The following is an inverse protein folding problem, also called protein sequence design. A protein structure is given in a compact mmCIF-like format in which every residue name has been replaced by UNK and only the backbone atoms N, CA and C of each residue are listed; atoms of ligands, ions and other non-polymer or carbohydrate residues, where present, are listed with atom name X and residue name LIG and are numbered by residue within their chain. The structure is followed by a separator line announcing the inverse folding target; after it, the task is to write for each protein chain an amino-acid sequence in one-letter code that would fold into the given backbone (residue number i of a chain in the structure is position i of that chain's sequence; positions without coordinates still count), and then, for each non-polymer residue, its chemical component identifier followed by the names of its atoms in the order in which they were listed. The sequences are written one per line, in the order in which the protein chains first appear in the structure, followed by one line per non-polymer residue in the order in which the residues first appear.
data_IF_138733641963
#
_entry.id   IF_138733641963
#
_cell.length_a   1.000
_cell.length_b   1.000
_cell.length_c   1.000
_cell.angle_alpha   90.00
_cell.angle_beta   90.00
_cell.angle_gamma   90.00
#
_symmetry.space_group_name_H-M   'P 1'
#
loop_
_entity.id
_entity.type
_entity.pdbx_description
1 polymer ?
#
# COMPACT_ATOMS: atom_id res chain seq x y z
N UNK A 1 -6.14 -28.74 -7.66
CA UNK A 1 -5.67 -27.88 -7.63
C UNK A 1 -6.18 -26.47 -8.59
N UNK A 2 -6.39 -27.33 -9.80
CA UNK A 2 -6.80 -26.05 -11.13
C UNK A 2 -8.13 -25.61 -10.94
N UNK A 3 -8.78 -26.33 -10.56
CA UNK A 3 -10.87 -25.66 -10.22
C UNK A 3 -10.57 -24.73 -9.34
N UNK A 4 -9.39 -24.14 -8.38
CA UNK A 4 -9.77 -22.53 -7.69
C UNK A 4 -9.24 -21.81 -8.44
N UNK A 5 -8.42 -22.03 -9.78
CA UNK A 5 -8.00 -21.05 -10.49
C UNK A 5 -8.95 -20.28 -11.09
N UNK A 6 -10.11 -20.50 -12.18
CA UNK A 6 -11.10 -19.74 -12.30
C UNK A 6 -11.81 -18.61 -11.22
N UNK A 7 -11.89 -19.29 -10.16
CA UNK A 7 -12.25 -18.48 -8.99
C UNK A 7 -11.40 -17.64 -7.94
N UNK A 8 -10.06 -18.08 -8.21
CA UNK A 8 -9.06 -17.22 -8.25
C UNK A 8 -8.70 -16.23 -9.08
N UNK A 9 -9.26 -16.47 -10.56
CA UNK A 9 -8.67 -15.41 -11.19
C UNK A 9 -10.13 -14.49 -11.13
N UNK A 10 -11.34 -14.45 -11.32
CA UNK A 10 -12.38 -14.00 -11.55
C UNK A 10 -12.41 -12.84 -10.01
N UNK A 11 -12.01 -13.35 -8.33
CA UNK A 11 -11.50 -12.77 -7.23
C UNK A 11 -10.69 -11.50 -7.67
N UNK A 12 -9.53 -11.82 -7.91
CA UNK A 12 -8.17 -11.10 -8.29
C UNK A 12 -8.88 -10.21 -9.32
N UNK A 13 -9.37 -10.22 -10.43
CA UNK A 13 -10.20 -9.59 -11.76
C UNK A 13 -11.31 -8.47 -10.75
N UNK A 14 -11.84 -8.93 -10.23
CA UNK A 14 -13.07 -8.54 -9.28
C UNK A 14 -12.16 -7.41 -8.43
N UNK A 15 -11.24 -7.54 -7.60
CA UNK A 15 -10.14 -6.70 -6.57
C UNK A 15 -9.42 -5.62 -7.59
N UNK A 16 -8.46 -6.02 -8.71
CA UNK A 16 -7.86 -5.02 -9.57
C UNK A 16 -8.98 -4.18 -10.29
N UNK A 17 -10.34 -4.65 -10.61
CA UNK A 17 -11.18 -3.38 -11.62
C UNK A 17 -11.54 -2.58 -10.37
N UNK A 18 -12.32 -3.14 -9.32
CA UNK A 18 -12.21 -2.20 -7.94
C UNK A 18 -11.58 -1.08 -7.77
N UNK A 19 -11.58 -0.08 -7.73
CA UNK A 19 -10.43 1.55 -7.63
C UNK A 19 -10.37 1.27 -6.09
N UNK A 20 -9.17 1.23 -5.51
CA UNK A 20 -8.96 1.87 -4.01
C UNK A 20 -9.28 2.81 -3.43
N UNK A 21 -9.27 3.37 -2.44
CA UNK A 21 -9.74 4.30 -1.90
C UNK A 21 -9.12 5.91 -2.41
N UNK A 22 -7.59 5.68 -2.54
CA UNK A 22 -6.82 6.80 -2.64
C UNK A 22 -7.44 7.04 -4.57
N UNK A 23 -7.45 5.60 -5.81
CA UNK A 23 -7.80 6.09 -6.58
C UNK A 23 -9.67 6.29 -6.67
N UNK A 24 -10.33 6.13 -5.71
CA UNK A 24 -11.74 6.87 -5.71
C UNK A 24 -11.73 8.28 -5.15
N UNK A 25 -10.65 8.62 -4.60
CA UNK A 25 -11.21 10.04 -3.63
C UNK A 25 -9.94 10.75 -5.15
N UNK A 26 -9.00 10.28 -5.86
CA UNK A 26 -8.76 11.23 -7.01
C UNK A 26 -9.19 11.06 -8.53
N UNK A 27 -9.88 10.02 -8.48
CA UNK A 27 -11.55 10.24 -9.47
C UNK A 27 -11.95 11.30 -8.69
N UNK A 28 -12.84 11.36 -7.74
CA UNK A 28 -13.87 11.85 -7.44
C UNK A 28 -13.87 13.28 -7.46
N UNK A 29 -12.29 13.55 -6.87
CA UNK A 29 -11.91 14.94 -6.80
C UNK A 29 -11.71 15.54 -8.35
N UNK A 30 -10.98 14.51 -9.11
CA UNK A 30 -11.11 15.13 -10.76
C UNK A 30 -12.85 14.99 -11.34
N UNK A 31 -13.41 14.71 -11.02
CA UNK A 31 -14.76 14.57 -11.66
C UNK A 31 -15.48 15.76 -10.87
N UNK A 32 -15.71 16.57 -9.90
CA UNK A 32 -15.89 17.19 -9.06
C UNK A 32 -15.25 18.70 -9.26
N UNK A 33 -14.08 18.89 -9.12
CA UNK A 33 -13.29 19.70 -9.40
C UNK A 33 -12.36 20.19 -10.43
N UNK A 34 -12.32 19.27 -11.16
CA UNK A 34 -11.57 18.78 -12.33
C UNK A 34 -10.05 18.87 -12.13
N UNK A 35 -9.30 19.17 -13.48
CA UNK A 35 -7.80 17.65 -13.65
C UNK A 35 -6.87 18.33 -12.59
N UNK A 36 -6.96 19.64 -11.92
CA UNK A 36 -5.94 20.66 -11.32
C UNK A 36 -6.86 19.69 -9.91
N UNK A 37 -7.99 19.93 -9.46
CA UNK A 37 -8.12 19.16 -8.07
C UNK A 37 -7.82 17.49 -7.75
N UNK A 38 -7.81 17.10 -9.18
CA UNK A 38 -7.20 15.36 -9.56
C UNK A 38 -6.12 15.00 -9.05
N UNK A 39 -5.27 16.42 -9.76
CA UNK A 39 -3.56 16.11 -9.41
C UNK A 39 -3.54 16.66 -7.92
N UNK A 40 -3.39 17.53 -7.62
CA UNK A 40 -3.37 17.97 -6.12
C UNK A 40 -3.51 17.07 -5.30
N UNK A 41 -4.69 16.17 -5.92
CA UNK A 41 -5.21 15.04 -4.66
C UNK A 41 -3.71 13.99 -4.81
N UNK A 42 -3.70 13.44 -5.83
CA UNK A 42 -2.66 12.74 -6.11
C UNK A 42 -1.51 13.12 -5.28
N UNK A 43 -0.62 13.97 -5.45
CA UNK A 43 0.41 14.21 -4.99
C UNK A 43 0.33 14.61 -3.72
N UNK A 44 -0.96 14.99 -3.11
CA UNK A 44 -1.33 14.98 -1.62
C UNK A 44 -0.94 13.57 -0.93
N UNK A 45 -1.87 12.41 -1.74
CA UNK A 45 -1.66 10.97 -1.36
C UNK A 45 -0.13 10.19 -1.49
N UNK A 46 0.37 10.68 -2.55
CA UNK A 46 1.45 10.48 -2.78
C UNK A 46 2.64 10.71 -1.68
N UNK A 47 2.13 12.07 -1.50
CA UNK A 47 3.67 12.49 -0.48
C UNK A 47 3.01 12.11 1.02
N UNK A 48 2.27 12.01 1.38
CA UNK A 48 1.42 10.99 2.51
C UNK A 48 1.90 9.66 3.10
N UNK A 49 1.43 8.93 2.02
CA UNK A 49 2.25 7.53 1.69
C UNK A 49 3.95 7.77 1.73
N UNK A 50 4.52 8.48 1.13
CA UNK A 50 6.21 8.43 0.82
C UNK A 50 6.24 9.02 2.48
N UNK A 51 5.61 9.97 3.63
CA UNK A 51 5.95 10.48 4.48
C UNK A 51 5.88 8.89 5.53
N UNK A 52 4.84 8.63 5.18
CA UNK A 52 4.30 7.51 6.21
C UNK A 52 5.07 6.40 5.85
N UNK A 53 5.98 5.84 4.70
CA UNK A 53 6.68 4.44 4.30
C UNK A 53 7.92 5.57 5.19
N UNK A 54 8.49 6.30 5.39
CA UNK A 54 9.70 6.28 5.29
C UNK A 54 10.04 6.33 7.17
N UNK A 55 8.79 7.39 7.83
CA UNK A 55 8.67 7.19 9.10
C UNK A 55 8.59 5.75 9.74
N UNK A 56 7.87 4.48 8.98
CA UNK A 56 7.67 3.10 9.25
C UNK A 56 9.28 2.93 9.35
N UNK A 57 9.36 3.39 8.31
CA UNK A 57 10.95 2.35 7.89
C UNK A 57 12.22 2.72 8.67
N UNK A 58 12.24 4.24 9.16
CA UNK A 58 13.15 4.54 10.09
C UNK A 58 12.87 3.87 11.48
N UNK A 59 11.59 4.03 11.74
CA UNK A 59 10.93 3.20 13.23
C UNK A 59 11.44 1.80 13.35
N UNK A 60 10.95 1.09 12.16
CA UNK A 60 11.41 -0.25 12.31
C UNK A 60 12.87 -0.38 12.35
N UNK A 61 13.42 0.40 11.36
CA UNK A 61 15.07 0.19 11.83
C UNK A 61 16.24 0.23 12.89
N UNK A 62 14.90 1.82 13.85
CA UNK A 62 15.67 2.18 15.14
C UNK A 62 15.37 0.88 15.96
N UNK A 63 13.95 0.00 16.06
CA UNK A 63 13.12 -0.97 16.92
C UNK A 63 14.32 -2.27 17.07
N UNK A 64 14.57 -2.64 15.37
CA UNK A 64 15.44 -3.63 15.03
C UNK A 64 16.63 -3.20 15.85
N UNK A 65 17.55 -2.34 15.74
CA UNK A 65 18.98 -2.05 16.35
C UNK A 65 18.85 -1.70 18.15
N UNK A 66 17.06 -1.41 18.20
CA UNK A 66 17.74 -1.37 19.89
C UNK A 66 16.90 -2.73 20.82
N UNK A 67 16.16 -3.50 19.35
CA UNK A 67 15.72 -4.94 20.16
C UNK A 67 16.30 -6.13 19.78
N UNK A 68 17.45 -6.80 20.37
CA UNK A 68 17.63 -8.30 20.33
C UNK A 68 16.60 -9.17 19.38
N UNK A 69 15.22 -9.73 20.70
CA UNK A 69 15.07 -10.37 20.17
C UNK A 69 14.12 -9.77 18.93
N UNK A 70 13.46 -9.13 18.62
CA UNK A 70 12.82 -8.02 17.34
C UNK A 70 13.52 -8.72 15.95
N UNK A 71 15.01 -8.24 16.01
CA UNK A 71 16.20 -8.91 15.03
C UNK A 71 16.41 -10.14 14.96
N UNK A 72 15.71 -10.98 15.82
CA UNK A 72 16.38 -12.29 15.82
C UNK A 72 14.94 -13.17 15.14
N UNK A 73 14.13 -12.17 15.66
CA UNK A 73 12.56 -13.02 14.67
C UNK A 73 12.56 -12.70 13.28
N UNK A 74 12.64 -11.48 12.97
CA UNK A 74 13.27 -10.70 11.17
C UNK A 74 14.36 -11.55 10.41
N UNK A 75 15.59 -11.95 11.55
CA UNK A 75 16.38 -12.76 10.58
C UNK A 75 15.83 -14.74 10.26
N UNK A 76 15.34 -14.39 11.45
CA UNK A 76 14.49 -16.27 10.99
C UNK A 76 13.81 -16.29 9.97
N UNK A 77 12.58 -15.55 10.02
CA UNK A 77 11.50 -15.42 9.02
C UNK A 77 12.04 -15.26 7.69
N UNK A 78 13.06 -14.38 7.67
CA UNK A 78 13.91 -13.94 6.05
C UNK A 78 14.78 -15.27 5.86
N UNK A 79 14.89 -15.87 6.75
CA UNK A 79 15.92 -16.91 5.89
C UNK A 79 15.15 -18.33 5.69
N UNK A 80 13.82 -18.21 5.32
CA UNK A 80 12.86 -19.22 5.20
C UNK A 80 12.67 -19.26 3.42
#
# INVERSE_FOLDING_TARGET
MFERFPAFFALSALVIVAPGPDTALAIRNTLLGGRRAGTLTAIGVASGQAIWTLGTSLGLAALLTASRPAFGVVRWLGAG
#
